data_IF_537059826996
#
_entry.id   IF_537059826996
#
_cell.length_a   1.000
_cell.length_b   1.000
_cell.length_c   1.000
_cell.angle_alpha   90.00
_cell.angle_beta   90.00
_cell.angle_gamma   90.00
#
_symmetry.space_group_name_H-M   'P 1'
#
loop_
_entity.id
_entity.type
_entity.pdbx_description
1 polymer ?
#
# COMPACT_ATOMS: atom_id res chain seq x y z
N UNK A 1 -43.69 60.63 -53.25
CA UNK A 1 -43.54 60.79 -51.66
C UNK A 1 -42.46 60.12 -51.72
N UNK A 2 -41.56 60.25 -51.56
CA UNK A 2 -40.08 59.18 -50.46
C UNK A 2 -40.52 58.14 -49.50
N UNK A 3 -39.97 56.92 -49.48
CA UNK A 3 -40.15 56.15 -48.09
C UNK A 3 -38.47 55.61 -48.62
N UNK A 4 -37.77 55.76 -47.53
CA UNK A 4 -36.69 55.95 -46.84
C UNK A 4 -36.46 54.14 -46.03
N UNK A 5 -35.18 53.51 -47.04
CA UNK A 5 -34.50 52.78 -46.20
C UNK A 5 -34.88 51.48 -44.59
N UNK A 6 -35.13 50.08 -45.11
CA UNK A 6 -34.60 48.96 -43.92
C UNK A 6 -34.32 48.24 -43.94
N UNK A 7 -34.01 47.37 -44.91
CA UNK A 7 -33.31 46.64 -45.31
C UNK A 7 -31.91 45.78 -45.04
N UNK A 8 -31.57 46.96 -44.84
CA UNK A 8 -29.49 46.55 -44.17
C UNK A 8 -29.70 46.08 -42.65
N UNK A 9 -30.83 46.58 -41.97
CA UNK A 9 -30.69 46.43 -40.56
C UNK A 9 -30.88 44.91 -39.71
N UNK A 10 -31.75 43.91 -40.71
CA UNK A 10 -31.88 42.68 -40.56
C UNK A 10 -30.92 41.25 -40.77
N UNK A 11 -29.98 41.72 -41.43
CA UNK A 11 -28.50 40.56 -41.73
C UNK A 11 -27.65 41.37 -40.66
N UNK A 12 -27.59 42.12 -40.08
CA UNK A 12 -26.50 42.36 -38.90
C UNK A 12 -26.69 41.79 -38.02
N UNK A 13 -27.68 41.04 -37.08
CA UNK A 13 -28.68 41.10 -35.83
C UNK A 13 -28.06 39.21 -36.24
N UNK A 14 -28.21 38.09 -37.30
CA UNK A 14 -28.14 36.96 -37.41
C UNK A 14 -26.75 36.58 -37.36
N UNK A 15 -25.31 37.48 -37.76
CA UNK A 15 -24.08 36.75 -37.45
C UNK A 15 -23.41 37.15 -36.19
N UNK A 16 -24.20 37.38 -34.95
CA UNK A 16 -23.47 37.32 -33.49
C UNK A 16 -24.03 36.49 -32.71
N UNK A 17 -24.46 35.03 -33.02
CA UNK A 17 -25.09 34.00 -32.12
C UNK A 17 -24.23 32.88 -32.50
N UNK A 18 -23.41 32.44 -33.70
CA UNK A 18 -22.56 31.36 -33.62
C UNK A 18 -21.40 31.82 -33.50
N UNK A 19 -21.00 32.68 -32.74
CA UNK A 19 -19.73 32.78 -31.98
C UNK A 19 -19.37 32.77 -30.83
N UNK A 20 -20.07 31.59 -30.23
CA UNK A 20 -20.11 31.11 -28.99
C UNK A 20 -19.98 29.77 -29.08
N UNK A 21 -18.42 29.49 -29.85
CA UNK A 21 -17.29 28.18 -30.01
C UNK A 21 -17.02 27.88 -28.45
N UNK A 22 -18.17 27.48 -27.72
CA UNK A 22 -17.78 26.84 -26.17
C UNK A 22 -16.78 25.69 -26.86
N UNK A 23 -15.51 26.12 -26.50
CA UNK A 23 -14.27 25.42 -26.07
C UNK A 23 -14.73 24.61 -25.24
N UNK A 24 -15.53 23.08 -25.49
CA UNK A 24 -15.64 22.54 -24.24
C UNK A 24 -14.19 21.79 -23.83
N UNK A 25 -14.26 22.55 -22.55
CA UNK A 25 -12.77 22.01 -22.18
C UNK A 25 -13.34 19.88 -22.79
N UNK A 26 -12.95 19.54 -23.34
CA UNK A 26 -12.78 17.99 -23.27
C UNK A 26 -11.97 17.42 -22.39
N UNK A 27 -12.16 17.07 -21.46
CA UNK A 27 -11.77 16.24 -20.31
C UNK A 27 -11.30 15.67 -21.01
N UNK A 28 -9.91 15.02 -21.17
CA UNK A 28 -9.25 13.93 -21.90
C UNK A 28 -9.43 12.89 -20.78
N UNK A 29 -10.26 11.96 -20.42
CA UNK A 29 -10.35 11.25 -19.33
C UNK A 29 -9.33 10.38 -19.69
N UNK A 30 -8.36 9.89 -18.84
CA UNK A 30 -7.17 8.43 -18.92
C UNK A 30 -7.95 7.37 -18.19
N UNK A 31 -8.44 6.73 -19.84
CA UNK A 31 -9.58 5.29 -19.37
C UNK A 31 -8.92 3.95 -19.03
N UNK A 32 -7.73 4.18 -18.41
CA UNK A 32 -7.15 3.11 -17.56
C UNK A 32 -6.12 3.20 -16.89
N UNK A 33 -5.91 3.42 -15.67
CA UNK A 33 -4.89 3.00 -14.45
C UNK A 33 -5.10 2.23 -13.98
N UNK A 34 -3.81 1.46 -13.90
CA UNK A 34 -3.71 -0.16 -13.39
C UNK A 34 -2.84 -0.23 -11.93
N UNK A 35 -3.02 -0.17 -10.66
CA UNK A 35 -2.21 -1.20 -9.98
C UNK A 35 -2.04 -2.46 -9.78
N UNK A 36 -0.92 -3.13 -9.98
CA UNK A 36 -0.94 -4.65 -9.85
C UNK A 36 -0.20 -5.15 -9.06
N UNK A 37 -0.59 -5.62 -8.28
CA UNK A 37 -0.03 -6.11 -6.88
C UNK A 37 0.68 -7.90 -7.06
N UNK A 38 2.10 -8.15 -6.56
CA UNK A 38 2.58 -9.79 -6.77
C UNK A 38 3.08 -9.91 -5.52
N UNK A 39 3.18 -10.97 -5.67
CA UNK A 39 3.91 -11.78 -4.50
C UNK A 39 5.17 -13.18 -4.66
N UNK A 40 6.05 -13.43 -3.92
CA UNK A 40 6.77 -14.16 -3.96
C UNK A 40 7.41 -14.83 -2.63
N UNK A 41 7.17 -15.99 -2.54
CA UNK A 41 7.63 -16.20 -1.26
C UNK A 41 8.86 -17.76 -1.11
N UNK A 42 9.66 -17.66 -0.71
CA UNK A 42 11.02 -18.54 -0.59
C UNK A 42 11.08 -19.11 0.98
N UNK A 43 10.81 -20.29 1.30
CA UNK A 43 10.57 -21.03 2.53
C UNK A 43 11.17 -22.28 2.25
N UNK A 44 12.14 -22.80 3.43
CA UNK A 44 12.60 -24.23 3.38
C UNK A 44 11.63 -25.11 4.63
N UNK A 45 11.17 -24.53 5.27
CA UNK A 45 10.85 -25.00 6.02
C UNK A 45 9.59 -24.43 6.45
N UNK A 46 7.99 -24.41 5.49
CA UNK A 46 6.82 -23.55 5.51
C UNK A 46 6.29 -23.44 7.07
N UNK A 47 6.47 -23.09 8.23
CA UNK A 47 5.40 -22.52 9.27
C UNK A 47 4.27 -21.30 9.28
N UNK A 48 4.80 -20.33 8.41
CA UNK A 48 4.43 -19.31 7.72
C UNK A 48 3.26 -19.82 6.67
N UNK A 49 1.67 -19.08 6.77
CA UNK A 49 0.85 -18.89 5.31
C UNK A 49 0.80 -17.45 5.34
N UNK A 50 1.40 -17.23 4.18
CA UNK A 50 1.74 -15.63 3.42
C UNK A 50 0.37 -15.64 2.47
N UNK A 51 0.04 -14.67 2.08
CA UNK A 51 -0.80 -14.17 1.07
C UNK A 51 -0.77 -12.78 0.76
N UNK A 52 -0.68 -12.23 -0.40
CA UNK A 52 -0.74 -10.85 -1.36
C UNK A 52 -2.33 -10.97 -1.11
N UNK A 53 -2.94 -9.50 0.12
CA UNK A 53 -4.10 -9.40 0.10
C UNK A 53 -4.82 -8.20 -1.11
N UNK A 54 -4.37 -7.64 -2.19
CA UNK A 54 -5.44 -7.01 -2.47
C UNK A 54 -5.04 -7.61 -3.91
N UNK A 55 -6.15 -7.38 -4.99
CA UNK A 55 -6.25 -7.65 -6.27
C UNK A 55 -6.14 -6.47 -6.97
N UNK A 56 -5.51 -6.40 -8.13
CA UNK A 56 -5.30 -5.51 -9.13
C UNK A 56 -6.68 -4.43 -9.22
N UNK A 57 -5.92 -3.29 -8.85
CA UNK A 57 -6.52 -2.23 -9.10
C UNK A 57 -7.07 -1.53 -10.02
N UNK A 58 -8.17 -1.03 -10.84
CA UNK A 58 -8.24 -0.17 -12.30
C UNK A 58 -8.68 1.08 -12.02
N UNK A 59 -8.42 2.24 -11.77
CA UNK A 59 -8.59 3.74 -11.54
C UNK A 59 -8.17 4.91 -12.83
N UNK A 60 -9.80 4.92 -13.25
CA UNK A 60 -9.50 6.42 -13.84
C UNK A 60 -9.23 7.61 -13.49
N UNK A 61 -8.66 8.52 -14.06
CA UNK A 61 -8.29 9.47 -13.64
C UNK A 61 -8.72 11.08 -14.85
N UNK A 62 -8.94 11.79 -14.47
CA UNK A 62 -9.29 12.57 -15.37
C UNK A 62 -8.27 13.99 -15.32
N UNK A 63 -7.66 14.40 -16.02
CA UNK A 63 -6.89 15.37 -16.40
C UNK A 63 -7.26 16.93 -15.65
N UNK A 64 -8.77 17.28 -15.61
CA UNK A 64 -9.93 18.13 -15.17
C UNK A 64 -9.39 18.29 -13.89
N UNK A 65 -9.02 16.97 -12.76
CA UNK A 65 -8.81 16.77 -11.64
C UNK A 65 -7.53 16.83 -11.43
N UNK A 66 -6.38 16.85 -12.06
CA UNK A 66 -4.94 17.06 -11.91
C UNK A 66 -4.77 18.86 -11.53
N UNK A 67 -3.78 18.36 -10.31
CA UNK A 67 -3.02 19.88 -10.50
C UNK A 67 -2.08 19.95 -11.06
N UNK A 68 -1.54 20.99 -11.72
CA UNK A 68 -0.27 20.98 -12.57
C UNK A 68 0.97 21.75 -12.41
N UNK A 69 2.01 21.10 -11.77
CA UNK A 69 2.93 22.39 -11.22
C UNK A 69 4.43 21.26 -12.33
N UNK A 70 4.87 22.27 -12.36
CA UNK A 70 6.57 22.04 -13.28
C UNK A 70 6.43 20.94 -14.12
N UNK A 71 5.17 21.07 -14.99
CA UNK A 71 5.19 20.20 -16.47
C UNK A 71 4.53 18.83 -15.92
N UNK A 72 4.32 18.45 -14.65
CA UNK A 72 3.83 17.39 -14.31
C UNK A 72 2.41 17.37 -14.00
N UNK A 73 1.28 16.37 -14.16
CA UNK A 73 -0.20 16.25 -13.73
C UNK A 73 -0.40 15.42 -12.14
N UNK A 74 -0.26 16.09 -11.55
CA UNK A 74 -0.34 15.55 -9.82
C UNK A 74 -2.01 15.34 -9.55
N UNK A 75 -2.05 13.82 -9.46
CA UNK A 75 -3.62 13.80 -9.57
C UNK A 75 -3.43 13.35 -7.71
N UNK A 76 -4.35 13.73 -6.71
CA UNK A 76 -4.74 13.13 -5.55
C UNK A 76 -5.59 11.87 -5.66
N UNK A 77 -5.14 10.85 -5.18
CA UNK A 77 -5.83 9.78 -5.13
C UNK A 77 -6.11 8.67 -3.80
N UNK A 78 -5.73 9.74 -2.84
CA UNK A 78 -5.98 9.68 -1.44
C UNK A 78 -7.74 8.69 -1.18
N UNK A 79 -8.63 8.99 -2.24
CA UNK A 79 -10.25 8.79 -2.01
C UNK A 79 -9.86 7.00 -2.14
N UNK A 80 -8.83 7.08 -2.91
CA UNK A 80 -9.15 4.95 -3.44
C UNK A 80 -8.59 4.31 -1.80
N UNK A 81 -8.71 5.58 -0.64
CA UNK A 81 -8.77 4.27 0.67
C UNK A 81 -7.43 3.66 0.50
N UNK A 82 -7.38 2.79 1.68
CA UNK A 82 -5.76 1.91 2.25
C UNK A 82 -6.20 0.40 1.24
N UNK A 83 -5.42 -0.19 1.14
CA UNK A 83 -5.08 -1.25 0.55
C UNK A 83 -4.14 -2.31 1.31
N UNK A 84 -4.62 -3.51 1.54
CA UNK A 84 -3.98 -4.41 2.32
C UNK A 84 -2.88 -5.29 1.36
N UNK A 85 -1.69 -5.26 1.73
CA UNK A 85 -0.51 -5.71 0.48
C UNK A 85 -0.61 -7.21 0.72
N UNK A 86 0.64 -7.04 2.02
CA UNK A 86 1.12 -8.99 2.50
C UNK A 86 0.63 -8.91 3.92
N UNK A 87 -0.47 -10.06 3.54
CA UNK A 87 -0.51 -10.77 5.19
C UNK A 87 0.34 -12.19 5.62
N UNK A 88 0.60 -12.44 7.08
CA UNK A 88 0.78 -14.01 6.96
C UNK A 88 0.57 -13.91 8.47
N UNK A 89 1.03 -15.31 8.84
CA UNK A 89 0.49 -15.96 9.80
C UNK A 89 1.51 -17.24 10.29
N UNK A 90 1.50 -17.53 11.34
CA UNK A 90 1.96 -18.98 11.74
C UNK A 90 0.94 -20.27 11.24
N UNK A 91 0.76 -21.00 10.36
CA UNK A 91 0.13 -22.39 10.40
C UNK A 91 -0.04 -22.52 11.65
N UNK A 92 0.17 -23.00 12.97
CA UNK A 92 -0.09 -23.26 13.82
C UNK A 92 0.87 -22.43 15.05
N UNK A 93 0.80 -22.62 16.03
CA UNK A 93 1.14 -21.99 17.50
C UNK A 93 2.43 -22.64 17.47
N UNK A 94 3.44 -22.42 17.00
CA UNK A 94 4.88 -22.69 17.54
C UNK A 94 4.86 -23.06 18.57
N UNK A 95 5.25 -24.32 19.32
CA UNK A 95 5.69 -24.77 20.44
C UNK A 95 6.82 -24.40 21.39
N UNK A 96 7.71 -24.05 20.03
CA UNK A 96 9.33 -23.45 20.70
C UNK A 96 9.85 -22.58 19.62
N UNK A 97 10.35 -21.71 19.92
CA UNK A 97 11.19 -20.67 18.97
C UNK A 97 12.13 -20.87 18.49
N UNK A 98 12.59 -20.75 17.14
CA UNK A 98 13.96 -21.09 16.49
C UNK A 98 14.22 -21.10 14.98
N UNK A 99 14.85 -21.60 14.19
CA UNK A 99 15.08 -20.99 12.60
C UNK A 99 13.67 -21.32 11.85
N UNK A 100 13.32 -20.99 11.15
CA UNK A 100 12.14 -20.42 10.82
C UNK A 100 10.93 -19.75 10.54
N UNK A 101 11.45 -19.22 11.93
CA UNK A 101 9.96 -18.13 12.41
C UNK A 101 10.47 -16.37 12.02
N UNK A 102 10.85 -15.97 11.43
CA UNK A 102 11.96 -14.66 11.36
C UNK A 102 11.94 -14.66 9.93
N UNK A 103 10.91 -14.28 9.35
CA UNK A 103 11.25 -13.91 8.16
C UNK A 103 11.44 -12.84 7.15
N UNK A 104 12.22 -12.71 6.25
CA UNK A 104 12.84 -11.57 5.71
C UNK A 104 11.60 -10.61 4.61
N UNK A 105 11.40 -9.44 4.94
CA UNK A 105 10.82 -9.12 3.80
C UNK A 105 10.81 -7.92 2.92
N UNK A 106 10.86 -7.86 1.56
CA UNK A 106 11.57 -6.78 0.79
C UNK A 106 10.18 -6.69 -0.11
N UNK A 107 10.06 -4.94 -0.77
CA UNK A 107 9.68 -4.50 -1.49
C UNK A 107 10.41 -4.14 -2.94
N UNK A 108 9.37 -4.32 -4.21
CA UNK A 108 9.80 -4.17 -5.19
C UNK A 108 8.87 -3.88 -6.47
N UNK A 109 9.78 -2.56 -7.22
CA UNK A 109 8.64 -2.21 -8.40
C UNK A 109 9.40 -2.48 -9.89
N UNK A 110 9.11 -2.99 -10.23
CA UNK A 110 10.27 -3.06 -11.55
C UNK A 110 11.91 -4.13 -11.52
N UNK A 111 11.74 -4.77 -10.69
CA UNK A 111 13.22 -5.18 -10.18
C UNK A 111 13.76 -4.67 -9.03
N UNK A 112 13.48 -3.41 -8.90
CA UNK A 112 13.85 -2.41 -7.84
C UNK A 112 13.53 -2.18 -6.67
N UNK A 113 13.82 -2.06 -5.31
CA UNK A 113 13.50 -1.41 -3.99
C UNK A 113 13.02 -0.08 -4.43
N UNK A 114 11.72 -0.29 -3.58
CA UNK A 114 11.00 0.72 -3.77
C UNK A 114 11.57 2.31 -3.65
N UNK A 115 11.41 3.31 -3.73
CA UNK A 115 11.69 4.61 -3.80
C UNK A 115 11.42 5.53 -2.42
N UNK A 116 12.16 4.99 -1.43
CA UNK A 116 11.84 5.86 -0.06
C UNK A 116 12.38 7.41 -0.28
N UNK A 117 10.90 8.34 0.60
CA UNK A 117 10.84 9.58 0.12
C UNK A 117 10.71 10.12 2.04
N UNK A 118 10.38 9.66 2.64
CA UNK A 118 10.34 9.62 3.89
C UNK A 118 10.30 8.46 4.80
N UNK A 119 11.33 8.02 5.86
CA UNK A 119 11.46 7.25 5.87
C UNK A 119 13.06 6.70 5.92
N UNK A 120 13.36 5.90 6.98
CA UNK A 120 14.75 5.32 6.91
C UNK A 120 14.96 3.92 5.87
N UNK A 121 13.98 3.43 5.75
CA UNK A 121 14.43 2.26 4.87
C UNK A 121 12.85 1.65 4.67
N UNK A 122 12.81 0.66 3.78
CA UNK A 122 11.63 -0.37 3.33
C UNK A 122 11.42 -1.14 4.99
N UNK A 123 12.13 -1.29 5.38
CA UNK A 123 11.64 -2.51 6.68
C UNK A 123 10.89 -1.32 7.59
N UNK A 124 10.99 -0.02 7.79
CA UNK A 124 10.49 0.83 9.08
C UNK A 124 8.76 0.74 8.87
N UNK A 125 8.58 0.70 9.99
CA UNK A 125 6.69 0.17 10.30
C UNK A 125 5.96 1.03 9.43
N UNK A 126 6.55 2.47 8.63
CA UNK A 126 5.84 3.72 8.58
C UNK A 126 7.08 4.46 7.52
N UNK A 127 6.66 4.49 6.31
CA UNK A 127 7.45 5.08 5.57
C UNK A 127 6.60 5.47 4.31
N UNK A 128 6.96 6.68 3.23
CA UNK A 128 6.36 7.13 2.00
C UNK A 128 6.91 6.51 1.04
N UNK A 129 6.30 5.85 0.15
CA UNK A 129 7.97 5.76 -1.47
C UNK A 129 7.15 5.85 -2.08
N UNK A 130 8.03 5.61 -3.29
CA UNK A 130 7.49 5.60 -4.94
C UNK A 130 7.91 4.86 -5.71
N UNK A 131 6.99 4.07 -6.84
CA UNK A 131 7.56 3.42 -8.04
C UNK A 131 6.97 3.79 -9.31
N UNK A 132 7.82 3.35 -9.92
CA UNK A 132 7.92 3.86 -11.77
C UNK A 132 6.14 3.75 -11.96
N UNK A 133 6.17 4.32 -12.71
CA UNK A 133 4.53 4.22 -13.52
C UNK A 133 5.06 3.78 -15.01
N UNK A 134 4.22 3.04 -15.35
CA UNK A 134 4.66 2.38 -16.77
C UNK A 134 3.56 2.89 -17.95
N UNK A 135 4.07 3.06 -19.28
CA UNK A 135 3.20 2.84 -20.16
C UNK A 135 3.06 1.29 -20.65
N UNK A 136 2.02 0.84 -20.60
CA UNK A 136 1.63 -0.61 -21.15
C UNK A 136 1.72 -0.88 -22.27
N UNK A 137 1.56 -0.08 -23.35
CA UNK A 137 1.88 -0.29 -25.08
C UNK A 137 3.22 -0.60 -24.93
N UNK A 138 4.45 -0.07 -24.52
CA UNK A 138 5.95 0.69 -25.24
C UNK A 138 6.29 -0.19 -23.57
N UNK A 139 5.74 -0.12 -22.42
CA UNK A 139 7.07 -0.59 -21.50
C UNK A 139 7.63 0.55 -20.98
N UNK A 140 7.88 1.96 -21.29
CA UNK A 140 8.65 2.75 -21.13
C UNK A 140 8.19 3.55 -19.78
N UNK A 141 8.64 4.02 -19.22
CA UNK A 141 8.80 4.76 -17.14
C UNK A 141 7.83 6.25 -17.81
N UNK A 142 6.76 6.67 -17.87
CA UNK A 142 5.81 7.40 -18.14
C UNK A 142 5.22 8.23 -17.00
N UNK A 143 5.94 7.99 -15.27
CA UNK A 143 5.64 8.58 -14.26
C UNK A 143 5.87 7.95 -12.65
N UNK A 144 5.21 8.25 -11.96
CA UNK A 144 5.44 7.99 -10.74
C UNK A 144 4.06 7.84 -10.11
N UNK A 145 4.19 6.71 -9.08
CA UNK A 145 2.85 6.60 -8.10
C UNK A 145 3.52 6.78 -6.85
N UNK A 146 3.04 7.80 -5.54
CA UNK A 146 3.39 7.72 -4.33
C UNK A 146 2.50 7.15 -3.77
N UNK A 147 2.73 6.61 -2.78
CA UNK A 147 2.25 5.87 -1.58
C UNK A 147 2.51 6.07 -0.07
N UNK A 148 1.62 6.07 0.87
CA UNK A 148 2.24 6.04 2.56
C UNK A 148 2.11 4.28 2.60
N UNK A 149 3.30 3.96 3.26
CA UNK A 149 3.06 2.00 3.33
C UNK A 149 3.12 2.06 4.87
N UNK A 150 2.00 1.57 5.52
CA UNK A 150 2.39 0.72 6.83
C UNK A 150 2.66 -0.50 6.89
N UNK A 151 3.37 -1.27 7.91
CA UNK A 151 3.22 -2.53 8.16
C UNK A 151 3.39 -2.46 9.86
N UNK A 152 3.06 -3.83 9.98
CA UNK A 152 4.02 -4.42 11.61
C UNK A 152 4.06 -5.84 11.55
N UNK A 153 4.29 -6.25 13.01
CA UNK A 153 4.63 -7.50 13.18
C UNK A 153 3.98 -7.85 14.33
N UNK A 154 3.19 -9.12 14.75
CA UNK A 154 2.97 -9.47 16.20
C UNK A 154 3.06 -10.48 16.50
N UNK A 155 3.46 -10.78 18.05
CA UNK A 155 3.49 -11.66 18.52
C UNK A 155 2.49 -11.74 19.61
N UNK A 156 1.82 -12.78 20.45
CA UNK A 156 1.15 -13.26 21.49
C UNK A 156 1.91 -14.46 21.57
N UNK A 157 2.02 -14.47 23.15
CA UNK A 157 2.93 -16.04 23.92
C UNK A 157 2.09 -16.88 24.78
N UNK A 158 1.65 -17.68 24.32
CA UNK A 158 1.16 -18.56 25.70
C UNK A 158 1.90 -18.66 26.95
N UNK A 159 1.76 -19.55 28.09
CA UNK A 159 1.99 -19.53 29.56
C UNK A 159 3.61 -20.34 28.96
N UNK A 160 4.28 -19.25 29.70
CA UNK A 160 5.99 -19.84 29.18
C UNK A 160 6.13 -20.84 30.88
N UNK A 161 7.65 -21.51 30.61
CA UNK A 161 7.99 -22.09 31.87
C UNK A 161 9.27 -20.98 33.04
N UNK A 162 9.01 -21.65 34.05
CA UNK A 162 9.42 -20.94 35.08
C UNK A 162 10.84 -20.34 34.47
N UNK A 163 11.25 -18.97 34.29
CA UNK A 163 12.31 -17.96 34.17
C UNK A 163 12.24 -17.40 32.78
N UNK A 164 10.97 -17.56 32.35
CA UNK A 164 11.14 -16.41 30.80
C UNK A 164 9.58 -15.75 31.34
N UNK A 165 9.75 -14.72 31.04
CA UNK A 165 8.85 -13.69 31.34
C UNK A 165 8.41 -12.73 30.19
N UNK A 166 6.99 -12.90 29.53
CA UNK A 166 7.20 -11.73 28.22
C UNK A 166 5.43 -11.50 28.71
N UNK A 167 5.57 -10.25 27.80
CA UNK A 167 3.94 -9.63 28.08
C UNK A 167 2.78 -10.12 27.83
N UNK A 168 2.13 -10.17 28.44
CA UNK A 168 0.37 -10.89 28.26
C UNK A 168 0.46 -9.84 27.09
N UNK A 169 -1.06 -11.03 25.92
CA UNK A 169 -1.63 -9.67 25.08
C UNK A 169 -0.46 -10.38 23.63
N UNK A 170 -1.65 -9.16 22.73
CA UNK A 170 -0.32 -8.98 21.62
C UNK A 170 0.47 -8.16 21.65
N UNK A 171 1.59 -8.32 21.62
CA UNK A 171 2.88 -7.11 21.43
C UNK A 171 3.51 -6.87 20.22
N UNK A 172 3.66 -5.87 19.98
CA UNK A 172 4.28 -5.27 18.64
C UNK A 172 5.13 -5.81 18.77
N UNK A 173 6.17 -5.92 17.06
CA UNK A 173 7.87 -6.91 17.36
C UNK A 173 8.44 -5.81 16.40
N UNK A 174 10.08 -5.73 16.77
CA UNK A 174 10.41 -4.92 16.20
C UNK A 174 11.63 -5.68 16.11
N UNK A 175 12.59 -5.56 15.17
CA UNK A 175 13.45 -6.16 14.39
C UNK A 175 13.83 -6.09 12.88
N UNK A 176 14.53 -7.10 11.96
CA UNK A 176 14.62 -7.79 11.13
C UNK A 176 13.62 -7.27 9.79
N UNK A 177 12.68 -7.93 10.05
CA UNK A 177 11.38 -7.98 9.02
C UNK A 177 10.68 -6.33 9.00
N UNK A 178 10.49 -5.86 10.72
CA UNK A 178 9.86 -4.24 10.91
C UNK A 178 10.37 -3.88 11.74
N UNK A 179 11.23 -2.75 11.35
CA UNK A 179 11.70 -1.62 12.17
C UNK A 179 11.15 -0.61 12.51
N UNK A 180 11.60 -0.08 13.86
CA UNK A 180 11.39 1.43 14.41
C UNK A 180 9.61 1.67 14.54
N UNK A 181 9.43 0.39 15.25
CA UNK A 181 8.13 0.27 16.11
C UNK A 181 7.89 0.75 17.12
N UNK A 182 6.99 1.97 16.69
CA UNK A 182 5.84 2.44 17.73
C UNK A 182 4.26 1.78 17.79
N UNK A 183 3.92 1.89 18.55
CA UNK A 183 2.45 1.43 18.92
C UNK A 183 1.64 2.11 18.67
N UNK A 184 1.89 3.73 19.33
CA UNK A 184 1.18 4.97 19.00
C UNK A 184 0.98 5.14 17.96
N UNK A 185 1.91 4.84 17.04
CA UNK A 185 1.75 5.28 15.24
C UNK A 185 0.63 4.27 14.51
N UNK A 186 0.36 3.26 14.86
CA UNK A 186 0.58 2.14 14.19
C UNK A 186 -1.28 2.44 14.00
N UNK A 187 -1.59 2.26 12.32
CA UNK A 187 -3.16 2.72 12.37
C UNK A 187 -3.77 1.55 12.70
N UNK A 188 -5.09 2.44 13.66
CA UNK A 188 -6.14 0.79 14.11
C UNK A 188 -6.69 -0.30 13.55
N UNK A 189 -6.67 0.00 11.72
CA UNK A 189 -7.33 -0.55 10.96
C UNK A 189 -5.93 -1.91 10.98
N UNK A 190 -4.50 -1.36 11.23
CA UNK A 190 -3.94 -2.30 10.81
C UNK A 190 -3.52 -3.50 12.08
N UNK A 191 -3.55 -2.79 13.40
CA UNK A 191 -3.99 -3.39 14.75
C UNK A 191 -4.60 -4.61 14.73
N UNK A 192 -6.29 -4.12 14.09
CA UNK A 192 -7.23 -4.81 14.56
C UNK A 192 -6.95 -6.20 13.15
N UNK A 193 -6.42 -5.85 12.23
CA UNK A 193 -5.81 -6.87 11.28
C UNK A 193 -4.75 -8.46 11.64
N UNK A 194 -4.14 -7.62 12.44
CA UNK A 194 -2.84 -8.12 12.98
C UNK A 194 -3.64 -9.24 14.38
N UNK A 195 -4.60 -8.39 15.12
CA UNK A 195 -5.21 -9.20 16.15
C UNK A 195 -5.94 -10.46 15.85
N UNK A 196 -6.50 -10.30 14.21
CA UNK A 196 -7.42 -11.49 13.10
C UNK A 196 -6.45 -12.08 13.07
N UNK A 197 -5.46 -12.03 12.62
CA UNK A 197 -4.02 -12.86 12.03
C UNK A 197 -4.10 -13.93 12.90
N UNK A 198 -3.45 -13.53 14.04
CA UNK A 198 -3.27 -14.11 15.71
C UNK A 198 -4.58 -14.89 15.60
N UNK A 199 -5.94 -14.97 15.83
CA UNK A 199 -6.65 -16.24 16.09
C UNK A 199 -6.79 -16.91 15.11
N UNK A 200 -6.01 -16.58 13.91
CA UNK A 200 -6.28 -17.82 12.99
C UNK A 200 -4.92 -18.61 12.87
N UNK A 201 -3.96 -18.55 13.89
CA UNK A 201 -2.81 -19.16 14.58
C UNK A 201 -3.80 -20.94 14.80
N UNK A 202 -3.42 -22.25 14.18
CA UNK A 202 -4.38 -22.95 14.59
C UNK A 202 -3.77 -23.43 16.36
N UNK A 203 -4.66 -23.47 17.05
CA UNK A 203 -3.92 -23.96 18.57
C UNK A 203 -3.87 -22.55 19.31
N UNK A 204 -4.52 -21.33 19.08
CA UNK A 204 -4.23 -20.09 19.63
C UNK A 204 -5.24 -19.91 20.99
N UNK A 205 -4.62 -20.30 21.95
CA UNK A 205 -5.28 -20.40 23.20
C UNK A 205 -3.93 -20.14 24.25
N UNK A 206 -4.30 -20.78 25.66
CA UNK A 206 -3.72 -20.94 27.04
C UNK A 206 -2.63 -19.94 27.43
N UNK A 207 -3.73 -19.52 27.21
CA UNK A 207 -3.14 -17.59 27.96
C UNK A 207 -2.69 -16.77 26.77
N UNK A 208 -2.46 -17.37 25.84
CA UNK A 208 -2.57 -16.14 24.66
C UNK A 208 -3.21 -14.99 24.80
N UNK A 209 -3.25 -13.90 24.02
CA UNK A 209 -4.24 -12.94 23.85
C UNK A 209 -4.23 -12.03 22.81
N UNK A 210 -5.02 -11.75 21.39
CA UNK A 210 -4.94 -11.45 20.37
C UNK A 210 -5.09 -9.52 20.72
N UNK A 211 -5.88 -9.17 22.30
CA UNK A 211 -5.78 -7.73 22.27
C UNK A 211 -4.00 -6.85 22.68
N UNK A 212 -4.44 -5.91 22.14
CA UNK A 212 -3.37 -5.07 21.92
C UNK A 212 -2.92 -4.35 23.39
N UNK A 213 -1.38 -4.59 23.72
CA UNK A 213 -1.53 -4.49 25.40
C UNK A 213 0.06 -3.45 24.95
N UNK A 214 0.13 -2.50 24.06
CA UNK A 214 0.96 -1.48 23.77
C UNK A 214 1.96 -1.40 24.04
N UNK A 215 3.00 -3.00 23.92
CA UNK A 215 4.12 -3.30 23.91
C UNK A 215 4.90 -3.52 22.79
N UNK A 216 6.19 -3.61 22.67
CA UNK A 216 6.92 -3.86 21.83
C UNK A 216 8.08 -4.28 21.45
N UNK A 217 8.37 -5.53 21.50
CA UNK A 217 9.12 -6.68 21.99
C UNK A 217 10.33 -6.62 20.92
N UNK A 218 11.62 -7.36 20.80
CA UNK A 218 12.30 -7.62 19.94
C UNK A 218 11.66 -8.73 19.12
N UNK A 219 12.04 -8.90 18.33
CA UNK A 219 11.97 -10.47 16.76
C UNK A 219 12.66 -11.47 17.47
N UNK A 220 14.00 -11.19 18.46
CA UNK A 220 14.25 -12.62 18.83
C UNK A 220 13.78 -13.43 19.60
N UNK A 221 12.36 -12.94 19.82
CA UNK A 221 11.25 -14.05 20.49
C UNK A 221 10.96 -15.33 19.78
N UNK A 222 11.42 -14.95 18.14
CA UNK A 222 10.66 -15.95 17.51
C UNK A 222 11.66 -16.66 17.27
N UNK A 223 13.18 -16.63 17.25
CA UNK A 223 14.25 -17.21 17.15
C UNK A 223 14.64 -18.13 18.59
N UNK A 224 14.41 -17.37 19.96
CA UNK A 224 14.52 -18.02 20.76
C UNK A 224 14.11 -19.42 21.32
N UNK A 225 15.25 -20.25 21.47
CA UNK A 225 14.49 -21.66 21.69
C UNK A 225 13.81 -21.62 23.50
N UNK A 226 13.71 -20.70 24.00
CA UNK A 226 13.44 -20.72 25.60
C UNK A 226 12.00 -20.12 25.67
N UNK A 227 11.38 -19.36 24.37
CA UNK A 227 10.22 -18.73 24.24
C UNK A 227 9.60 -20.07 23.55
N UNK A 228 8.30 -20.19 24.03
CA UNK A 228 7.09 -21.70 24.14
C UNK A 228 5.74 -20.91 23.69
N UNK A 229 5.02 -21.81 22.87
CA UNK A 229 3.62 -21.67 22.70
C UNK A 229 3.33 -19.44 21.63
N UNK A 230 3.97 -20.20 20.83
CA UNK A 230 4.03 -18.86 20.16
C UNK A 230 3.14 -18.83 19.00
N UNK A 231 2.15 -17.68 19.11
CA UNK A 231 1.17 -17.07 17.66
C UNK A 231 2.14 -15.96 17.09
N UNK A 232 2.33 -15.77 15.82
CA UNK A 232 2.81 -14.89 14.89
C UNK A 232 1.71 -14.07 13.82
N UNK A 233 2.02 -12.71 13.90
CA UNK A 233 1.28 -12.00 12.43
C UNK A 233 2.03 -11.28 12.25
N UNK A 234 1.44 -11.00 10.34
CA UNK A 234 1.83 -10.03 9.59
C UNK A 234 1.36 -9.06 8.96
N UNK A 235 1.21 -7.85 8.75
CA UNK A 235 0.83 -7.69 7.92
C UNK A 235 1.30 -6.10 7.37
N UNK A 236 0.61 -5.70 6.19
CA UNK A 236 0.93 -4.52 5.38
C UNK A 236 -0.39 -3.77 4.90
N UNK A 237 0.43 -2.21 4.45
CA UNK A 237 -0.87 -1.63 3.92
C UNK A 237 -0.39 -0.56 3.64
N UNK A 238 -1.34 -0.01 2.03
CA UNK A 238 -0.63 1.45 1.59
C UNK A 238 -1.82 2.01 0.87
N UNK A 239 -1.12 3.29 1.02
CA UNK A 239 -2.91 4.42 1.46
C UNK A 239 -2.17 5.59 0.73
N UNK A 240 -3.08 6.79 0.90
CA UNK A 240 -2.54 8.54 0.42
C UNK A 240 -1.84 7.73 -0.93
N UNK A 241 -2.13 7.91 -1.85
CA UNK A 241 -2.01 7.54 -3.30
C UNK A 241 -1.33 8.93 -3.63
N UNK A 242 -0.66 9.21 -4.44
CA UNK A 242 -0.29 10.33 -5.42
C UNK A 242 -0.27 10.14 -6.79
N UNK A 243 -0.65 9.87 -7.72
CA UNK A 243 -0.27 9.54 -8.91
C UNK A 243 0.59 11.15 -9.77
N UNK A 244 1.68 10.90 -10.21
CA UNK A 244 2.21 11.89 -10.75
C UNK A 244 2.70 11.44 -12.73
N UNK A 245 2.10 12.30 -13.12
CA UNK A 245 2.33 11.93 -15.03
C UNK A 245 3.02 12.99 -15.35
N UNK A 246 3.69 13.23 -16.38
CA UNK A 246 4.10 14.43 -17.81
C UNK A 246 2.71 15.30 -18.07
N UNK A 247 2.76 16.18 -18.69
CA UNK A 247 1.99 17.20 -19.00
C UNK A 247 1.52 17.15 -20.14
N UNK A 248 3.22 16.72 -20.92
CA UNK A 248 3.11 16.05 -22.64
C UNK A 248 3.34 15.11 -23.03
N UNK A 249 2.81 14.45 -23.68
CA UNK A 249 2.81 12.98 -23.81
C UNK A 249 2.36 11.90 -22.60
N UNK A 250 1.25 12.63 -21.93
CA UNK A 250 0.85 11.52 -21.23
C UNK A 250 0.06 10.61 -21.67
N UNK A 251 0.56 9.28 -21.59
CA UNK A 251 -0.04 7.61 -22.26
C UNK A 251 -1.66 8.13 -21.74
N UNK A 252 -2.32 7.71 -22.52
CA UNK A 252 -3.82 7.01 -22.37
C UNK A 252 -3.92 6.20 -21.18
N UNK A 253 -3.26 5.26 -20.73
CA UNK A 253 -3.41 4.22 -20.09
C UNK A 253 -2.14 4.22 -19.29
N UNK A 254 -1.88 3.82 -18.11
CA UNK A 254 -0.53 3.56 -16.72
C UNK A 254 -0.93 2.58 -15.94
N UNK A 255 0.15 2.19 -15.52
CA UNK A 255 0.51 0.75 -14.76
C UNK A 255 1.68 0.54 -13.63
N UNK A 256 1.71 0.44 -12.80
CA UNK A 256 2.43 0.09 -11.62
C UNK A 256 2.04 -0.84 -10.94
N UNK A 257 3.65 -1.33 -11.02
CA UNK A 257 3.48 -3.10 -10.46
C UNK A 257 4.16 -2.96 -8.52
N UNK A 258 3.46 -3.44 -7.35
CA UNK A 258 3.74 -3.77 -6.05
C UNK A 258 4.02 -4.74 -6.21
N UNK A 259 5.27 -5.11 -5.52
CA UNK A 259 6.08 -6.80 -5.86
C UNK A 259 6.62 -6.79 -4.33
N UNK A 260 6.27 -7.95 -3.59
CA UNK A 260 6.78 -8.30 -2.58
C UNK A 260 7.27 -9.80 -1.97
N UNK A 261 8.64 -10.02 -1.80
CA UNK A 261 9.14 -11.30 -1.39
C UNK A 261 9.72 -11.45 -0.18
N UNK A 262 9.02 -12.65 0.26
CA UNK A 262 9.63 -12.73 1.71
C UNK A 262 10.45 -14.73 1.62
N UNK A 263 11.50 -13.83 2.29
CA UNK A 263 12.54 -15.17 2.35
C UNK A 263 12.07 -15.75 4.13
N UNK A 264 11.98 -17.07 4.30
CA UNK A 264 12.49 -17.75 5.32
C UNK A 264 13.54 -18.11 5.39
N UNK A 265 14.29 -18.63 6.68
CA UNK A 265 15.47 -19.16 6.65
C UNK A 265 15.48 -19.65 8.23
#
# INVERSE_FOLDING_TARGET
MKIFHHYKTIISTLTMVTLFYSAIPRAEILDGGEIQFYGFVTDESPKWTWQVSSYEQSWSVDIADARTESGQLIFDLRNKGALPFLEGHLYEVAERGGPGFTPFITFSSAGQPFSVKDGESTAAQHFRASVPVRDPENGNVAGRLFFTFNQGMAVSVGTQMEGTSLPAGMSLVSGQSVTKVYSETLPQGLKNRLSSLLLMNKGFGDGMSANDNRQVISQGVLADGRVMNIAAAYASVVSDFELQLPSEGTPSRWQAGLNVTVTVQ
#
